data_IF_368367305629
#
_entry.id   IF_368367305629
#
_cell.length_a   1.000
_cell.length_b   1.000
_cell.length_c   1.000
_cell.angle_alpha   90.00
_cell.angle_beta   90.00
_cell.angle_gamma   90.00
#
_symmetry.space_group_name_H-M   'P 1'
#
loop_
_entity.id
_entity.type
_entity.pdbx_description
1 polymer ?
#
# COMPACT_ATOMS: atom_id res chain seq x y z
N UNK A 1 8.28 17.45 20.13
CA UNK A 1 9.42 16.37 19.68
C UNK A 1 9.54 15.43 20.29
N UNK A 2 9.46 14.00 19.83
CA UNK A 2 9.43 12.93 20.12
C UNK A 2 10.26 12.22 19.18
N UNK A 3 11.48 11.72 19.27
CA UNK A 3 12.61 11.52 18.01
C UNK A 3 12.27 9.93 18.40
N UNK A 4 12.81 8.94 17.02
CA UNK A 4 13.40 7.65 16.88
C UNK A 4 14.72 7.61 18.26
N UNK A 5 14.34 7.01 19.06
CA UNK A 5 15.89 7.11 19.97
C UNK A 5 16.42 6.07 19.39
N UNK A 6 17.55 6.56 19.00
CA UNK A 6 18.83 5.96 19.18
C UNK A 6 19.31 5.10 20.14
N UNK A 7 18.58 3.95 20.29
CA UNK A 7 19.70 2.97 21.46
C UNK A 7 20.24 1.80 19.96
N UNK A 8 21.66 2.31 19.69
CA UNK A 8 22.69 1.49 19.55
C UNK A 8 23.09 0.76 20.40
N UNK A 9 23.27 -0.62 20.42
CA UNK A 9 24.33 -1.53 21.47
C UNK A 9 24.79 -1.67 19.78
N UNK A 10 26.09 -2.05 19.46
CA UNK A 10 26.71 -2.45 18.56
C UNK A 10 25.89 -3.73 17.78
N UNK A 11 25.94 -3.75 17.09
CA UNK A 11 25.46 -5.49 15.85
C UNK A 11 24.22 -6.20 15.79
N UNK A 12 23.07 -4.89 16.27
CA UNK A 12 21.84 -5.39 16.08
C UNK A 12 20.98 -4.63 15.28
N UNK A 13 20.04 -5.21 14.13
CA UNK A 13 19.08 -4.81 13.27
C UNK A 13 18.22 -3.48 13.86
N UNK A 14 18.45 -1.72 13.62
CA UNK A 14 17.62 -1.17 14.15
C UNK A 14 16.16 -1.40 13.44
N UNK A 15 15.27 -1.71 14.80
CA UNK A 15 14.16 -1.97 14.62
C UNK A 15 13.32 -0.75 14.98
N UNK A 16 12.86 -0.56 13.85
CA UNK A 16 11.94 1.08 14.33
C UNK A 16 10.79 0.56 14.80
N UNK A 17 10.13 1.08 16.20
CA UNK A 17 8.93 0.87 16.17
C UNK A 17 8.13 1.98 16.20
N UNK A 18 7.10 1.27 15.16
CA UNK A 18 5.82 2.29 14.65
C UNK A 18 4.99 2.75 16.07
N UNK A 19 4.83 3.08 16.68
CA UNK A 19 3.94 2.93 18.19
C UNK A 19 3.79 4.51 18.05
N UNK A 20 2.23 4.40 18.31
CA UNK A 20 1.51 5.45 19.33
C UNK A 20 0.55 6.96 18.24
N UNK A 21 0.13 6.81 17.30
CA UNK A 21 -1.52 6.92 18.22
C UNK A 21 -1.44 8.15 19.03
N UNK A 22 -0.43 9.02 19.70
CA UNK A 22 -0.06 9.99 20.17
C UNK A 22 -0.38 11.52 19.81
N UNK A 23 -1.48 11.54 19.19
CA UNK A 23 -1.92 12.87 18.15
C UNK A 23 -3.02 12.83 17.41
N UNK A 24 -3.98 11.59 17.76
CA UNK A 24 -5.12 10.95 17.18
C UNK A 24 -6.15 12.44 17.46
N UNK A 25 -6.33 13.57 16.71
CA UNK A 25 -7.75 13.50 16.62
C UNK A 25 -8.87 12.49 15.89
N UNK A 26 -10.34 12.66 16.00
CA UNK A 26 -10.23 11.46 15.70
C UNK A 26 -10.12 10.97 14.34
N UNK A 27 -9.39 9.60 14.46
CA UNK A 27 -9.18 9.01 12.93
C UNK A 27 -10.57 8.36 12.19
N UNK A 28 -11.58 9.59 12.34
CA UNK A 28 -13.04 8.67 11.42
C UNK A 28 -12.90 8.84 9.97
N UNK A 29 -12.63 7.89 9.24
CA UNK A 29 -13.13 8.02 8.11
C UNK A 29 -14.83 7.91 7.97
N UNK A 30 -15.54 9.17 7.82
CA UNK A 30 -16.91 8.92 7.80
C UNK A 30 -17.23 8.38 6.49
N UNK A 31 -17.01 8.30 5.46
CA UNK A 31 -16.76 6.58 4.11
C UNK A 31 -15.67 6.49 3.58
N UNK A 32 -15.91 4.87 3.59
CA UNK A 32 -14.56 3.99 2.94
C UNK A 32 -14.83 3.86 1.38
N UNK A 33 -14.65 5.14 0.87
CA UNK A 33 -14.12 4.58 -0.40
C UNK A 33 -12.85 4.65 -1.29
N UNK A 34 -13.06 4.86 -2.38
CA UNK A 34 -11.58 4.40 -3.44
C UNK A 34 -11.51 5.75 -3.54
N UNK A 35 -9.46 5.32 -3.16
CA UNK A 35 -9.11 6.89 -3.18
C UNK A 35 -8.73 7.32 -4.28
N UNK A 36 -9.25 6.66 -5.60
CA UNK A 36 -9.04 7.23 -6.78
C UNK A 36 -8.09 6.88 -7.50
N UNK A 37 -7.09 5.96 -7.33
CA UNK A 37 -5.99 5.39 -7.65
C UNK A 37 -6.03 5.39 -9.61
N UNK A 38 -7.63 5.11 -10.11
CA UNK A 38 -8.36 5.17 -11.59
C UNK A 38 -8.03 6.33 -11.73
N UNK A 39 -7.84 7.84 -11.66
CA UNK A 39 -8.65 8.37 -11.64
C UNK A 39 -7.28 9.32 -11.87
N UNK A 40 -6.38 9.82 -13.09
CA UNK A 40 -5.74 10.25 -12.94
C UNK A 40 -5.61 12.20 -12.48
N UNK A 41 -6.53 12.41 -12.77
CA UNK A 41 -6.76 13.80 -12.33
C UNK A 41 -6.98 14.42 -10.85
N UNK A 42 -7.45 13.08 -10.31
CA UNK A 42 -7.34 12.97 -8.53
C UNK A 42 -6.18 12.52 -8.15
N UNK A 43 -5.61 11.73 -8.80
CA UNK A 43 -4.01 10.84 -8.33
C UNK A 43 -3.00 10.61 -10.05
N UNK A 44 -2.19 11.65 -9.70
CA UNK A 44 -1.19 12.04 -10.80
C UNK A 44 -0.59 10.60 -11.16
N UNK A 45 0.29 10.70 -12.71
CA UNK A 45 0.73 9.38 -12.82
C UNK A 45 2.47 9.26 -12.22
N UNK A 46 2.84 10.63 -11.86
CA UNK A 46 3.70 10.73 -10.86
C UNK A 46 3.41 9.98 -9.90
N UNK A 47 2.76 9.70 -9.02
CA UNK A 47 2.02 9.16 -7.58
C UNK A 47 2.67 7.40 -7.70
N UNK A 48 2.92 7.22 -8.97
CA UNK A 48 3.34 5.69 -9.16
C UNK A 48 4.90 5.56 -9.30
N UNK A 49 5.53 5.05 -8.14
CA UNK A 49 7.23 4.78 -8.41
C UNK A 49 7.12 2.98 -8.29
N UNK A 50 8.03 2.48 -8.64
CA UNK A 50 8.82 1.02 -8.32
C UNK A 50 10.10 0.86 -8.28
N UNK A 51 10.82 -0.21 -8.15
CA UNK A 51 12.17 -0.54 -7.76
C UNK A 51 12.59 -0.63 -9.41
N UNK A 52 11.74 -1.55 -10.05
CA UNK A 52 11.96 -1.54 -11.21
C UNK A 52 10.86 -1.80 -12.15
N UNK A 53 10.70 -2.30 -13.61
CA UNK A 53 10.24 -2.58 -14.40
C UNK A 53 10.64 -3.41 -15.67
N UNK A 54 9.56 -4.18 -16.04
CA UNK A 54 10.25 -5.09 -17.51
C UNK A 54 11.13 -4.60 -17.99
N UNK A 55 10.35 -3.70 -19.08
CA UNK A 55 10.75 -2.99 -20.10
C UNK A 55 10.30 -1.53 -20.36
N UNK A 56 10.54 -1.06 -21.68
CA UNK A 56 10.28 0.41 -21.83
C UNK A 56 8.52 0.93 -21.61
N UNK A 57 8.17 -0.59 -22.55
CA UNK A 57 6.45 -1.17 -22.90
C UNK A 57 6.30 -0.66 -21.14
N UNK A 58 6.62 -1.83 -20.13
CA UNK A 58 5.93 -1.63 -18.93
C UNK A 58 6.65 -0.55 -17.74
N UNK A 59 7.54 0.32 -17.93
CA UNK A 59 8.01 1.04 -17.29
C UNK A 59 6.91 2.22 -16.83
N UNK A 60 5.58 2.43 -17.28
CA UNK A 60 4.27 2.78 -16.81
C UNK A 60 4.30 2.34 -15.35
N UNK A 61 4.75 2.81 -14.62
CA UNK A 61 4.60 2.26 -13.45
C UNK A 61 2.68 2.43 -13.18
N UNK A 62 2.75 3.84 -13.50
CA UNK A 62 1.18 3.88 -13.21
C UNK A 62 -0.08 3.17 -13.99
N UNK A 63 0.64 2.14 -14.73
CA UNK A 63 -0.35 0.82 -15.68
C UNK A 63 -1.05 0.12 -14.49
N UNK A 64 -0.59 0.38 -13.07
CA UNK A 64 -0.82 -0.17 -11.81
C UNK A 64 -2.35 0.25 -11.30
N UNK A 65 -3.02 1.10 -11.92
CA UNK A 65 -4.29 1.29 -11.85
C UNK A 65 -5.46 0.02 -11.72
N UNK A 66 -6.08 0.03 -10.98
CA UNK A 66 -7.03 -0.88 -10.70
C UNK A 66 -8.14 -0.81 -12.14
N UNK A 67 -8.41 -1.99 -12.83
CA UNK A 67 -8.96 -1.78 -14.11
C UNK A 67 -8.89 -1.55 -15.56
N UNK A 68 -7.00 -0.69 -15.23
CA UNK A 68 -6.34 -0.02 -16.09
C UNK A 68 -6.21 -1.27 -17.48
N UNK A 69 -6.06 -0.36 -18.78
CA UNK A 69 -5.71 -1.41 -19.46
C UNK A 69 -4.17 -2.10 -19.50
N UNK A 70 -3.64 -1.75 -18.63
CA UNK A 70 -2.23 -1.83 -18.77
C UNK A 70 -1.71 -2.63 -17.25
N UNK A 71 -0.71 -3.04 -16.75
CA UNK A 71 -0.49 -3.32 -15.17
C UNK A 71 0.98 -3.08 -15.15
N UNK A 72 1.38 -2.91 -13.64
CA UNK A 72 3.23 -2.73 -13.53
C UNK A 72 2.89 -4.38 -13.59
N UNK A 73 4.32 -4.26 -14.21
CA UNK A 73 5.20 -6.02 -14.32
C UNK A 73 6.57 -5.68 -13.57
N UNK A 74 6.50 -6.60 -12.78
CA UNK A 74 8.14 -6.37 -11.91
C UNK A 74 9.65 -6.75 -13.52
N UNK A 75 10.63 -6.44 -13.25
CA UNK A 75 11.57 -6.90 -14.24
C UNK A 75 11.69 -8.34 -13.94
N UNK A 76 13.02 -9.37 -14.05
CA UNK A 76 13.02 -10.36 -13.80
C UNK A 76 13.99 -10.39 -12.45
N UNK A 77 13.14 -11.03 -11.77
CA UNK A 77 13.59 -11.83 -10.23
C UNK A 77 15.12 -12.53 -10.42
N UNK A 78 15.89 -12.33 -10.72
CA UNK A 78 17.16 -12.52 -9.88
C UNK A 78 17.24 -12.61 -8.25
N UNK A 79 17.52 -13.57 -7.41
CA UNK A 79 16.73 -13.78 -6.30
C UNK A 79 17.55 -13.04 -5.34
N UNK A 80 18.26 -11.97 -5.80
CA UNK A 80 19.02 -10.97 -4.88
C UNK A 80 18.17 -9.42 -5.22
N UNK A 81 16.92 -8.99 -6.18
CA UNK A 81 16.18 -8.42 -6.04
C UNK A 81 15.17 -7.71 -5.44
N UNK A 82 15.04 -7.04 -5.03
CA UNK A 82 13.58 -6.83 -3.84
C UNK A 82 12.53 -5.94 -4.63
N UNK A 83 11.93 -6.65 -5.39
CA UNK A 83 10.66 -5.54 -6.09
C UNK A 83 9.61 -4.79 -5.05
N UNK A 84 9.16 -3.89 -6.06
CA UNK A 84 7.69 -3.13 -4.87
C UNK A 84 7.15 -1.82 -6.03
N UNK A 85 6.04 -1.81 -5.60
CA UNK A 85 5.07 -0.95 -6.36
C UNK A 85 5.10 0.34 -5.24
N UNK A 86 5.39 0.98 -5.41
CA UNK A 86 4.83 2.47 -4.30
C UNK A 86 3.98 3.41 -5.37
N UNK A 87 2.96 4.15 -4.56
CA UNK A 87 1.73 4.70 -4.76
C UNK A 87 2.16 5.80 -3.10
N UNK A 88 2.62 7.15 -3.57
CA UNK A 88 2.50 8.70 -2.87
C UNK A 88 1.08 9.27 -3.29
N UNK A 89 0.47 9.38 -1.96
CA UNK A 89 -0.92 10.13 -1.85
C UNK A 89 -0.95 11.38 -1.70
N UNK A 90 0.42 11.78 -1.37
CA UNK A 90 0.70 13.50 -1.25
C UNK A 90 0.35 13.48 -0.45
N UNK A 91 -1.21 13.58 0.62
CA UNK A 91 -1.45 13.53 1.93
C UNK A 91 -1.10 12.48 2.61
N UNK A 92 -1.49 12.36 4.11
CA UNK A 92 -2.00 11.45 4.52
C UNK A 92 -3.72 11.27 4.19
N UNK A 93 -3.90 9.77 4.09
CA UNK A 93 -4.99 9.49 4.16
C UNK A 93 -5.03 7.88 5.16
N UNK A 94 -6.23 7.90 5.65
CA UNK A 94 -6.65 6.60 6.52
C UNK A 94 -6.83 5.61 5.66
N UNK A 95 -6.69 4.68 5.70
CA UNK A 95 -6.77 3.33 4.41
C UNK A 95 -7.06 1.95 5.88
N UNK A 96 -8.24 1.60 4.82
CA UNK A 96 -8.91 0.57 5.40
C UNK A 96 -8.70 -0.75 4.70
N UNK A 97 -8.66 -0.36 3.38
CA UNK A 97 -8.50 -1.49 2.78
C UNK A 97 -7.66 -1.72 1.19
N UNK A 98 -6.99 -2.55 1.02
CA UNK A 98 -6.39 -2.84 -1.12
C UNK A 98 -7.12 -3.30 -1.14
N UNK A 99 -7.45 -3.38 -2.79
CA UNK A 99 -7.77 -4.27 -3.75
C UNK A 99 -6.46 -4.50 -4.74
N UNK A 100 -6.11 -5.21 -5.11
CA UNK A 100 -4.94 -6.19 -5.86
C UNK A 100 -6.36 -7.18 -7.34
N UNK A 101 -5.20 -6.47 -8.51
CA UNK A 101 -6.18 -7.53 -9.45
C UNK A 101 -4.80 -8.10 -10.57
N UNK A 102 -4.53 -8.44 -11.39
CA UNK A 102 -3.63 -9.37 -11.99
C UNK A 102 -3.60 -8.28 -13.53
N UNK A 103 -2.73 -8.99 -14.17
CA UNK A 103 -2.80 -8.89 -15.49
C UNK A 103 -3.42 -9.16 -17.40
N UNK A 104 -4.57 -8.88 -17.49
CA UNK A 104 -5.18 -9.65 -18.21
C UNK A 104 -4.67 -9.22 -19.98
N UNK A 105 -3.89 -8.26 -19.82
CA UNK A 105 -3.60 -7.79 -21.05
C UNK A 105 -2.18 -8.16 -21.17
N UNK A 106 -1.48 -9.00 -20.31
CA UNK A 106 -0.12 -9.45 -20.32
C UNK A 106 0.16 -10.45 -21.20
N UNK A 107 1.23 -10.96 -21.91
CA UNK A 107 1.53 -12.39 -23.04
C UNK A 107 1.59 -12.91 -22.45
N UNK A 108 1.67 -13.28 -21.11
CA UNK A 108 1.19 -14.44 -20.02
C UNK A 108 0.32 -14.04 -19.01
N UNK A 109 -0.45 -15.18 -18.67
CA UNK A 109 -1.02 -15.17 -17.39
C UNK A 109 -0.02 -14.64 -16.24
N UNK A 110 -0.21 -13.06 -15.92
CA UNK A 110 0.47 -12.79 -14.36
C UNK A 110 -0.08 -12.43 -13.56
N UNK A 111 -0.06 -12.24 -11.96
CA UNK A 111 -0.66 -11.97 -11.02
C UNK A 111 0.26 -12.04 -9.80
N UNK A 112 0.01 -11.92 -8.28
CA UNK A 112 0.85 -11.65 -7.44
C UNK A 112 -0.34 -12.61 -6.08
N UNK A 113 0.11 -13.47 -5.58
CA UNK A 113 -0.21 -14.74 -5.20
C UNK A 113 -0.38 -13.90 -3.62
N UNK A 114 0.63 -13.57 -3.18
CA UNK A 114 0.84 -13.16 -1.70
C UNK A 114 1.96 -11.88 -2.05
N UNK A 115 1.55 -10.80 -0.94
CA UNK A 115 2.63 -9.76 -1.08
C UNK A 115 2.30 -9.49 0.69
N UNK A 116 3.39 -8.52 0.87
CA UNK A 116 3.49 -7.72 2.30
C UNK A 116 3.51 -6.27 1.63
N UNK A 117 2.75 -5.43 2.63
CA UNK A 117 2.82 -3.88 3.21
C UNK A 117 3.25 -3.38 3.87
N UNK A 118 4.57 -1.70 3.10
CA UNK A 118 4.95 -1.06 4.02
C UNK A 118 4.29 -0.09 3.62
N UNK A 119 4.59 0.71 4.76
CA UNK A 119 3.85 2.39 4.94
C UNK A 119 5.05 3.40 5.16
N UNK A 120 4.63 4.69 4.62
CA UNK A 120 5.37 6.03 5.23
C UNK A 120 4.20 6.85 5.53
N UNK A 121 4.81 7.55 6.19
CA UNK A 121 3.94 9.39 6.33
C UNK A 121 4.58 10.05 6.40
N UNK A 122 5.58 10.17 5.88
CA UNK A 122 6.73 11.13 5.70
C UNK A 122 7.42 10.98 4.37
N UNK A 123 7.51 9.41 3.87
CA UNK A 123 8.60 8.96 3.20
C UNK A 123 10.11 8.83 3.52
N UNK A 124 10.37 9.14 4.49
CA UNK A 124 12.22 8.93 4.99
C UNK A 124 11.78 7.84 6.05
N UNK A 125 10.88 7.45 7.02
CA UNK A 125 10.85 6.57 7.70
C UNK A 125 9.49 5.34 7.07
N UNK A 126 10.17 3.94 7.11
CA UNK A 126 8.76 2.64 6.34
C UNK A 126 8.60 1.94 7.50
N UNK A 127 7.28 1.35 7.59
CA UNK A 127 7.26 0.61 8.76
C UNK A 127 6.39 -0.81 8.35
N UNK A 128 6.74 -1.41 8.33
CA UNK A 128 5.64 -2.88 8.32
C UNK A 128 4.34 -2.87 8.64
N UNK A 129 3.62 -3.37 7.58
CA UNK A 129 2.02 -3.42 7.97
C UNK A 129 1.81 -4.86 9.36
N UNK A 130 1.31 -4.42 10.63
CA UNK A 130 1.23 -5.49 11.23
C UNK A 130 -0.35 -5.94 11.65
N UNK A 131 -0.62 -7.18 11.70
CA UNK A 131 -1.80 -7.06 12.54
C UNK A 131 -2.82 -6.55 14.00
N UNK A 132 -3.75 -6.36 14.02
CA UNK A 132 -3.45 -5.76 15.80
C UNK A 132 -3.39 -7.29 16.52
N UNK A 133 -2.57 -6.95 17.65
CA UNK A 133 -1.75 -7.77 18.45
C UNK A 133 -0.83 -8.65 18.24
N UNK A 134 -0.36 -8.49 16.89
CA UNK A 134 0.59 -9.76 16.13
C UNK A 134 1.81 -8.43 16.20
N UNK A 135 2.39 -8.36 17.28
CA UNK A 135 3.85 -7.47 18.03
C UNK A 135 4.85 -7.93 16.75
N UNK A 136 5.24 -7.15 16.12
CA UNK A 136 6.51 -6.92 15.03
C UNK A 136 6.76 -8.32 13.85
N UNK A 137 5.14 -8.39 13.83
CA UNK A 137 5.42 -9.30 12.41
C UNK A 137 4.44 -8.88 11.40
N UNK A 138 5.82 -8.90 10.22
CA UNK A 138 5.02 -8.03 9.19
C UNK A 138 3.90 -9.32 8.29
N UNK A 139 2.76 -8.97 8.27
CA UNK A 139 1.47 -9.43 7.28
C UNK A 139 1.75 -9.94 5.90
N UNK A 140 1.53 -11.01 5.83
CA UNK A 140 1.33 -11.17 4.50
C UNK A 140 -0.05 -11.62 3.84
N UNK A 141 -0.27 -11.21 3.13
CA UNK A 141 -1.68 -10.90 2.60
C UNK A 141 -1.60 -12.14 1.42
N UNK A 142 -2.96 -12.63 1.32
CA UNK A 142 -2.91 -13.64 0.21
C UNK A 142 -3.59 -12.44 -1.00
N UNK A 143 -2.99 -12.28 -2.12
CA UNK A 143 -3.44 -11.87 -3.33
C UNK A 143 -4.04 -12.56 -4.44
N UNK A 144 -3.77 -12.45 -5.54
CA UNK A 144 -4.89 -12.94 -6.38
C UNK A 144 -4.54 -14.24 -6.87
N UNK A 145 -5.29 -15.03 -7.50
CA UNK A 145 -5.42 -17.12 -7.93
C UNK A 145 -5.71 -16.69 -9.69
N UNK A 146 -5.73 -14.77 -10.11
CA UNK A 146 -5.96 -15.27 -11.76
C UNK A 146 -5.55 -13.60 -11.85
N UNK A 147 -5.82 -13.38 -13.39
CA UNK A 147 -5.69 -11.75 -13.54
C UNK A 147 -6.24 -11.04 -14.09
N UNK A 148 -7.89 -11.34 -13.70
CA UNK A 148 -9.17 -11.05 -13.64
C UNK A 148 -9.47 -10.22 -12.38
N UNK A 149 -9.91 -11.07 -11.34
CA UNK A 149 -10.57 -11.12 -10.13
C UNK A 149 -10.05 -10.13 -9.33
N UNK A 150 -10.62 -9.02 -8.88
CA UNK A 150 -10.43 -8.05 -7.53
C UNK A 150 -10.22 -8.67 -6.52
N UNK A 151 -9.22 -9.31 -6.20
CA UNK A 151 -9.08 -9.59 -4.61
C UNK A 151 -9.02 -8.29 -3.36
N UNK A 152 -10.01 -8.47 -2.32
CA UNK A 152 -9.43 -6.96 -1.51
C UNK A 152 -9.31 -7.78 -0.05
N UNK A 153 -8.07 -6.57 0.69
CA UNK A 153 -7.52 -7.50 1.77
C UNK A 153 -8.01 -5.61 2.62
N UNK A 154 -8.96 -6.24 3.81
CA UNK A 154 -8.94 -5.09 4.99
C UNK A 154 -7.31 -5.01 5.67
N UNK A 155 -7.01 -3.65 6.39
CA UNK A 155 -6.13 -2.80 7.08
C UNK A 155 -6.71 -3.44 8.34
N UNK A 156 -6.07 -4.23 9.54
CA UNK A 156 -6.84 -3.86 10.63
C UNK A 156 -5.66 -4.19 12.07
N UNK A 157 -5.73 -2.80 12.44
CA UNK A 157 -6.96 -1.69 12.44
C UNK A 157 -5.86 -0.84 10.84
N UNK A 158 -7.16 0.55 10.97
CA UNK A 158 -6.82 0.93 9.18
C UNK A 158 -5.69 1.84 9.54
N UNK A 159 -4.72 1.59 8.37
CA UNK A 159 -3.43 1.77 8.25
C UNK A 159 -3.73 3.57 8.22
N UNK A 160 -2.75 4.51 8.96
CA UNK A 160 -2.70 6.18 8.39
C UNK A 160 -1.31 6.02 7.66
N UNK A 161 -1.60 6.50 6.05
CA UNK A 161 -0.27 6.36 5.37
C UNK A 161 -0.17 7.98 4.24
N UNK A 162 0.91 8.57 4.56
CA UNK A 162 0.94 8.55 2.44
C UNK A 162 1.08 8.09 1.60
N UNK A 163 1.97 7.23 1.81
CA UNK A 163 2.48 6.44 1.02
C UNK A 163 2.49 4.88 1.16
N UNK A 164 2.08 4.23 0.55
CA UNK A 164 2.41 2.51 0.54
C UNK A 164 3.39 1.72 -0.53
N UNK A 165 4.10 0.88 0.28
CA UNK A 165 4.99 -0.13 -0.74
C UNK A 165 3.87 -1.06 -0.50
N UNK A 166 3.94 -1.87 -2.07
CA UNK A 166 3.21 -3.23 -1.86
C UNK A 166 4.49 -4.44 -2.47
N UNK A 167 5.10 -5.33 -2.03
CA UNK A 167 6.44 -5.88 -1.90
C UNK A 167 5.61 -7.84 -2.27
N UNK A 168 5.98 -7.98 -3.65
CA UNK A 168 5.44 -9.35 -4.14
C UNK A 168 6.01 -10.12 -3.41
N UNK A 169 5.26 -11.36 -2.74
CA UNK A 169 6.27 -12.55 -2.49
C UNK A 169 6.40 -13.81 -3.56
N UNK A 170 7.33 -13.50 -4.32
CA UNK A 170 7.19 -14.90 -5.30
C UNK A 170 7.65 -16.14 -4.72
N UNK A 171 7.07 -17.11 -5.01
CA UNK A 171 7.14 -18.83 -4.78
C UNK A 171 8.72 -18.76 -5.43
N UNK A 172 9.65 -19.85 -4.96
CA UNK A 172 10.39 -20.26 -6.26
C UNK A 172 9.99 -21.28 -6.73
N UNK A 173 9.19 -21.29 -7.60
CA UNK A 173 9.14 -22.07 -8.55
C UNK A 173 10.23 -22.34 -9.99
N UNK A 174 10.76 -23.42 -10.04
CA UNK A 174 11.91 -23.25 -11.16
C UNK A 174 11.80 -23.27 -12.24
N UNK A 175 10.39 -22.78 -13.13
CA UNK A 175 10.37 -22.68 -14.07
C UNK A 175 11.28 -21.11 -14.73
N UNK A 176 11.35 -20.11 -13.59
CA UNK A 176 12.60 -19.01 -14.56
C UNK A 176 11.34 -17.51 -14.77
N UNK A 177 10.06 -17.72 -14.71
CA UNK A 177 8.91 -17.20 -15.32
C UNK A 177 8.79 -15.97 -14.18
N UNK A 178 9.48 -15.44 -13.33
CA UNK A 178 8.53 -14.98 -12.31
C UNK A 178 8.43 -13.74 -12.40
N UNK A 179 7.66 -12.85 -13.05
CA UNK A 179 7.23 -11.83 -12.83
C UNK A 179 6.01 -11.73 -12.68
N UNK A 180 6.08 -10.69 -11.84
CA UNK A 180 4.76 -9.88 -10.45
C UNK A 180 3.98 -8.92 -11.49
N UNK A 181 3.09 -8.76 -11.63
CA UNK A 181 2.05 -8.06 -12.41
C UNK A 181 0.88 -7.70 -11.12
N UNK A 182 0.68 -6.48 -10.92
CA UNK A 182 -0.02 -5.87 -9.94
C UNK A 182 -1.13 -4.33 -10.72
N UNK A 183 -2.12 -4.44 -11.06
CA UNK A 183 -3.28 -3.54 -10.43
C UNK A 183 -3.59 -3.33 -9.45
N UNK A 184 -4.08 -2.27 -8.59
CA UNK A 184 -4.45 -1.40 -7.60
C UNK A 184 -5.24 -0.59 -7.18
N UNK A 185 -6.01 -0.61 -6.18
CA UNK A 185 -7.14 0.54 -5.60
C UNK A 185 -6.67 0.28 -4.27
N UNK A 186 -7.04 1.20 -3.54
CA UNK A 186 -6.89 1.56 -1.89
C UNK A 186 -8.41 2.49 -1.89
N UNK A 187 -8.77 2.14 -0.44
CA UNK A 187 -9.93 2.30 0.01
C UNK A 187 -10.23 2.76 1.40
N UNK A 188 -10.04 3.72 1.74
CA UNK A 188 -10.41 5.12 2.32
C UNK A 188 -11.20 6.33 2.26
N UNK A 189 -10.33 7.27 3.04
CA UNK A 189 -10.28 8.68 3.16
C UNK A 189 -9.20 9.10 3.76
N UNK A 190 -9.05 10.72 2.96
CA UNK A 190 -8.37 11.94 3.12
C UNK A 190 -8.13 11.89 4.52
N UNK A 191 -6.97 11.88 5.74
CA UNK A 191 -7.01 12.16 7.06
C UNK A 191 -7.01 13.84 7.02
N UNK A 192 -8.79 14.32 7.71
CA UNK A 192 -8.71 15.83 8.03
C UNK A 192 -7.52 16.24 9.22
N UNK A 193 -6.93 17.41 9.05
CA UNK A 193 -6.08 18.07 9.86
C UNK A 193 -7.01 18.44 11.33
N UNK A 194 -6.13 18.44 12.62
CA UNK A 194 -7.23 18.59 13.83
C UNK A 194 -7.64 19.65 13.74
N UNK A 195 -7.94 21.13 12.93
CA UNK A 195 -8.34 22.26 12.96
C UNK A 195 -9.61 22.50 12.21
N UNK A 196 -9.73 21.60 11.10
CA UNK A 196 -10.95 21.32 10.10
C UNK A 196 -11.80 20.35 10.24
N UNK A 197 -11.95 19.86 11.10
CA UNK A 197 -13.29 19.00 11.82
C UNK A 197 -14.44 19.74 11.61
N UNK A 198 -15.24 19.35 10.74
CA UNK A 198 -16.91 20.38 11.58
C UNK A 198 -16.99 19.75 12.73
N UNK A 199 -17.37 20.53 14.10
CA UNK A 199 -18.26 20.06 15.50
C UNK A 199 -18.85 18.23 15.09
N UNK A 200 -18.63 17.96 15.86
CA UNK A 200 -19.86 16.73 15.77
C UNK A 200 -21.41 17.04 16.40
N UNK A 201 -21.58 16.68 15.24
CA UNK A 201 -23.68 16.92 14.85
C UNK A 201 -24.12 16.83 16.49
N UNK A 202 -24.20 18.10 17.45
CA UNK A 202 -25.03 17.73 18.10
C UNK A 202 -26.76 17.61 18.25
N UNK A 203 -26.71 15.98 18.80
CA UNK A 203 -27.87 15.61 18.56
C UNK A 203 -28.53 16.18 20.14
N UNK A 204 -30.02 16.87 19.16
CA UNK A 204 -30.47 17.30 20.04
C UNK A 204 -31.62 16.04 21.06
N UNK A 205 -31.40 16.81 21.99
CA UNK A 205 -32.25 15.75 22.87
C UNK A 205 -33.54 16.19 22.30
N UNK A 206 -34.67 14.88 22.24
CA UNK A 206 -35.69 15.16 21.69
C UNK A 206 -36.66 15.98 22.33
N UNK A 207 -37.51 16.73 22.17
CA UNK A 207 -38.37 17.56 22.24
C UNK A 207 -39.75 17.00 23.03
#
# INVERSE_FOLDING_TARGET
MRECSRHGIEGSSTHCICSDDINKGPNICRLVQAVGLYDEARISDEAFTASSAKNERFKRTFDARLNGPGAWVSDNLNSCDIQWLQIDLSVLHILHRIGTQGCKSCTQEKWVSKYVVRHSRDGNYWCFFENYGARNKEKVFDGNFDTDSIVRNDFRPPLVARMIRIYPIVPYDASGKYRSALRVELYGCKQMPVGKQAPPRSVSPFS
#
